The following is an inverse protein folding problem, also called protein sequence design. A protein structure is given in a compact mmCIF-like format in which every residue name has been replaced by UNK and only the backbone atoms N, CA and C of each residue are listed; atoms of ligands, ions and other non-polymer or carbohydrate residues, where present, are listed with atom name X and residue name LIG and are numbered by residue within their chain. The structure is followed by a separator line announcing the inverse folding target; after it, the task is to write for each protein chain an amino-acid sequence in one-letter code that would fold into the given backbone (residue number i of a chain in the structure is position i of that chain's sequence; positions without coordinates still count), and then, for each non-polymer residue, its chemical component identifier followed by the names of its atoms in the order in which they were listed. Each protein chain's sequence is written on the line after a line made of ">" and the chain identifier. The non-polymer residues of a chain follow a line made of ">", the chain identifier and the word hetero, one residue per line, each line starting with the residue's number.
data_IF_408740795881
#
_entry.id   IF_408740795881
#
_cell.length_a   1.000
_cell.length_b   1.000
_cell.length_c   1.000
_cell.angle_alpha   90.00
_cell.angle_beta   90.00
_cell.angle_gamma   90.00
#
_symmetry.space_group_name_H-M   'P 1'
#
loop_
_entity.id
_entity.type
_entity.pdbx_description
1 polymer ?
#
# COMPACT_ATOMS: atom_id res chain seq x y z
N UNK A 1 4.79 -31.64 18.08
CA UNK A 1 5.88 -31.05 18.05
C UNK A 1 5.28 -29.54 17.38
N UNK A 2 5.55 -28.81 18.27
CA UNK A 2 4.80 -26.82 18.16
C UNK A 2 6.11 -26.49 17.71
N UNK A 3 6.04 -25.93 16.20
CA UNK A 3 7.52 -25.35 15.94
C UNK A 3 7.57 -23.94 16.55
N UNK A 4 8.56 -23.36 17.71
CA UNK A 4 8.37 -22.00 18.01
C UNK A 4 9.72 -21.65 18.18
N UNK A 5 10.78 -22.38 16.98
CA UNK A 5 11.64 -21.56 16.57
C UNK A 5 12.39 -22.15 15.22
N UNK A 6 13.14 -21.35 14.22
CA UNK A 6 13.53 -21.74 13.12
C UNK A 6 14.59 -21.63 13.15
N UNK A 7 15.35 -22.77 13.40
CA UNK A 7 16.99 -23.26 13.26
C UNK A 7 17.71 -23.87 12.05
N UNK A 8 18.52 -23.08 11.00
CA UNK A 8 19.30 -23.43 10.51
C UNK A 8 20.93 -23.47 10.29
N UNK A 9 21.48 -24.18 11.01
CA UNK A 9 22.84 -23.91 11.32
C UNK A 9 23.74 -24.52 9.90
N UNK A 10 24.63 -23.70 9.55
CA UNK A 10 25.69 -23.85 8.20
C UNK A 10 25.27 -24.30 7.13
N UNK A 11 23.92 -23.27 6.88
CA UNK A 11 23.30 -23.85 5.31
C UNK A 11 24.22 -22.89 4.69
N UNK A 12 25.55 -22.90 3.95
CA UNK A 12 26.16 -21.77 3.41
C UNK A 12 26.12 -21.72 1.89
N UNK A 13 25.16 -22.62 1.60
CA UNK A 13 25.02 -22.89 -0.15
C UNK A 13 23.43 -22.07 -0.40
N UNK A 14 22.78 -22.14 0.76
CA UNK A 14 20.80 -22.01 0.38
C UNK A 14 20.85 -20.05 -0.03
N UNK A 15 20.95 -20.25 -0.76
CA UNK A 15 20.78 -18.79 -1.73
C UNK A 15 19.04 -18.17 -1.71
N UNK A 16 17.83 -19.08 -1.26
CA UNK A 16 16.82 -18.57 -0.91
C UNK A 16 16.09 -19.29 0.29
N UNK A 17 15.01 -18.39 1.19
CA UNK A 17 14.23 -19.46 2.54
C UNK A 17 13.36 -18.56 2.54
N UNK A 18 12.14 -18.86 2.61
CA UNK A 18 10.89 -18.69 2.84
C UNK A 18 10.26 -19.80 4.17
N UNK A 19 9.88 -18.60 5.43
CA UNK A 19 9.21 -18.77 6.00
C UNK A 19 7.87 -18.31 6.06
N UNK A 20 6.80 -18.92 6.14
CA UNK A 20 5.35 -18.57 5.92
C UNK A 20 4.94 -19.56 7.26
N UNK A 21 4.04 -18.57 8.05
CA UNK A 21 3.29 -18.81 8.95
C UNK A 21 1.98 -18.47 9.11
N UNK A 22 0.95 -19.31 8.82
CA UNK A 22 -0.54 -19.24 8.79
C UNK A 22 -1.17 -19.44 9.78
N UNK A 23 -1.52 -18.99 10.78
CA UNK A 23 -2.24 -19.65 11.72
C UNK A 23 -1.88 -19.27 13.03
N UNK A 24 -3.26 -19.31 13.99
CA UNK A 24 -3.23 -19.00 15.28
C UNK A 24 -2.13 -19.42 16.59
N UNK A 25 -1.61 -20.87 16.34
CA UNK A 25 -0.68 -20.71 17.41
C UNK A 25 0.03 -22.24 16.66
N UNK A 26 1.29 -22.40 16.91
CA UNK A 26 2.43 -21.76 17.43
C UNK A 26 2.82 -20.52 17.30
N UNK A 27 3.07 -19.76 18.05
CA UNK A 27 3.85 -18.28 17.61
C UNK A 27 5.66 -19.04 17.04
N UNK A 28 5.95 -18.32 16.27
CA UNK A 28 7.62 -18.55 15.96
C UNK A 28 8.22 -17.28 16.59
N UNK A 29 8.76 -17.25 17.61
CA UNK A 29 9.70 -16.73 18.72
C UNK A 29 11.04 -16.21 18.46
N UNK A 30 11.68 -17.66 17.79
CA UNK A 30 13.21 -17.03 17.19
C UNK A 30 13.54 -17.96 15.99
N UNK A 31 14.10 -17.18 15.62
CA UNK A 31 14.70 -17.15 13.76
C UNK A 31 16.29 -17.14 13.85
N UNK A 32 16.98 -17.84 13.91
CA UNK A 32 18.62 -18.28 13.90
C UNK A 32 19.07 -19.18 13.06
N UNK A 33 19.27 -18.10 11.90
CA UNK A 33 19.31 -19.32 10.07
C UNK A 33 21.16 -18.31 10.26
N UNK A 34 21.85 -19.65 9.64
CA UNK A 34 23.07 -19.22 9.51
C UNK A 34 23.68 -19.48 7.59
N UNK A 35 23.19 -18.19 7.17
CA UNK A 35 23.05 -18.33 5.71
C UNK A 35 24.09 -17.47 4.71
N UNK A 36 25.57 -17.22 4.90
CA UNK A 36 25.90 -15.95 4.54
C UNK A 36 25.47 -15.98 2.64
N UNK A 37 25.88 -16.46 1.89
CA UNK A 37 24.98 -16.77 0.52
C UNK A 37 23.38 -16.57 0.04
N UNK A 38 22.78 -16.26 1.56
CA UNK A 38 21.35 -16.01 1.19
C UNK A 38 21.12 -14.92 0.20
N UNK A 39 20.39 -14.85 -0.55
CA UNK A 39 20.03 -13.62 -1.77
C UNK A 39 18.36 -13.11 -1.30
N UNK A 40 17.69 -14.54 -0.97
CA UNK A 40 16.42 -14.07 -0.73
C UNK A 40 16.07 -14.54 0.49
N UNK A 41 15.10 -13.80 1.17
CA UNK A 41 14.44 -13.84 2.34
C UNK A 41 13.05 -13.23 2.43
N UNK A 42 12.41 -14.70 2.91
CA UNK A 42 10.82 -14.08 2.81
C UNK A 42 10.34 -14.36 4.17
N UNK A 43 9.98 -13.46 5.04
CA UNK A 43 9.69 -14.18 6.79
C UNK A 43 7.62 -13.60 6.71
N UNK A 44 6.88 -14.53 6.27
CA UNK A 44 5.80 -14.25 6.57
C UNK A 44 4.83 -15.14 7.74
N UNK A 45 4.91 -14.11 8.90
CA UNK A 45 3.98 -14.36 10.15
C UNK A 45 2.95 -13.78 10.71
N UNK A 46 1.96 -14.69 10.16
CA UNK A 46 0.47 -14.10 10.44
C UNK A 46 0.08 -14.80 12.02
N UNK A 47 0.16 -14.10 13.10
CA UNK A 47 -0.35 -14.35 14.27
C UNK A 47 -1.14 -13.15 14.95
N UNK A 48 -1.96 -13.60 16.00
CA UNK A 48 -2.76 -12.76 16.94
C UNK A 48 -2.26 -12.34 18.30
N UNK A 49 -1.10 -12.50 18.33
CA UNK A 49 -0.13 -12.53 19.94
C UNK A 49 0.64 -11.47 18.98
N UNK A 50 1.03 -10.48 19.56
CA UNK A 50 1.71 -9.39 19.94
C UNK A 50 3.11 -9.86 20.26
N UNK A 51 4.01 -10.83 20.22
CA UNK A 51 5.16 -11.46 20.37
C UNK A 51 5.97 -10.75 19.59
N UNK A 52 6.89 -10.31 19.83
CA UNK A 52 7.91 -9.67 18.59
C UNK A 52 8.83 -10.85 18.74
N UNK A 53 9.35 -11.08 17.07
CA UNK A 53 10.48 -12.35 17.09
C UNK A 53 11.92 -11.86 17.02
N UNK A 54 12.54 -12.63 17.85
CA UNK A 54 14.32 -12.67 17.97
C UNK A 54 14.64 -13.18 16.34
N UNK A 55 14.97 -12.55 15.72
CA UNK A 55 15.82 -12.16 14.61
C UNK A 55 17.09 -11.55 14.21
N UNK A 56 18.05 -12.34 14.23
CA UNK A 56 19.35 -11.83 13.59
C UNK A 56 20.19 -12.31 12.44
N UNK A 57 19.80 -11.40 11.44
CA UNK A 57 19.86 -11.53 9.99
C UNK A 57 21.38 -10.72 9.47
N UNK A 58 21.46 -10.51 10.17
CA UNK A 58 23.14 -9.17 9.38
C UNK A 58 24.01 -9.75 8.89
N UNK A 59 24.45 -10.96 8.97
CA UNK A 59 25.48 -11.47 8.78
C UNK A 59 24.83 -11.76 6.84
N UNK A 60 23.68 -11.60 6.41
CA UNK A 60 23.20 -11.81 5.32
C UNK A 60 23.42 -11.00 4.13
N UNK A 61 25.11 -10.73 4.11
CA UNK A 61 25.06 -9.23 3.44
C UNK A 61 24.86 -9.66 1.91
N UNK A 62 24.38 -10.76 1.22
CA UNK A 62 24.47 -10.74 0.17
C UNK A 62 22.55 -10.73 -0.55
N UNK A 63 21.81 -10.68 0.30
CA UNK A 63 20.54 -10.39 0.52
C UNK A 63 19.92 -9.38 -0.43
N UNK A 64 19.29 -9.79 -1.75
CA UNK A 64 18.96 -8.99 -2.78
C UNK A 64 17.47 -8.43 -2.90
N UNK A 65 16.59 -10.00 -2.05
CA UNK A 65 15.45 -9.41 -1.67
C UNK A 65 15.04 -9.68 -0.32
N UNK A 66 14.24 -9.19 0.54
CA UNK A 66 13.66 -9.50 1.81
C UNK A 66 12.32 -9.04 1.77
N UNK A 67 12.00 -9.77 2.52
CA UNK A 67 10.03 -9.83 2.33
C UNK A 67 10.18 -10.11 3.92
N UNK A 68 9.36 -8.91 4.90
CA UNK A 68 9.00 -9.19 6.59
C UNK A 68 7.90 -8.69 6.27
N UNK A 69 6.90 -9.38 7.03
CA UNK A 69 5.57 -9.38 7.79
C UNK A 69 5.48 -9.70 8.79
N UNK A 70 4.87 -9.55 9.77
CA UNK A 70 4.88 -9.81 11.42
C UNK A 70 4.20 -9.24 12.35
N UNK A 71 3.68 -9.10 13.45
CA UNK A 71 2.90 -8.41 14.29
C UNK A 71 3.39 -7.71 14.72
N UNK A 72 5.04 -7.73 14.71
CA UNK A 72 5.84 -7.07 15.84
C UNK A 72 7.13 -6.64 15.93
N UNK A 73 7.16 -5.80 15.17
CA UNK A 73 8.67 -5.22 14.61
C UNK A 73 10.05 -6.47 15.49
N UNK A 74 10.88 -7.14 14.41
CA UNK A 74 11.90 -7.85 15.20
C UNK A 74 13.04 -7.44 16.06
N UNK A 75 13.17 -7.93 17.14
CA UNK A 75 13.91 -7.51 18.20
C UNK A 75 15.66 -7.35 18.01
N UNK A 76 16.20 -8.05 16.93
CA UNK A 76 17.57 -8.39 16.67
C UNK A 76 17.72 -7.10 15.21
N UNK A 77 16.54 -6.26 14.86
CA UNK A 77 16.75 -5.39 14.25
C UNK A 77 17.22 -3.88 14.65
N UNK A 78 17.79 -3.01 14.35
CA UNK A 78 18.27 -1.35 14.53
C UNK A 78 17.36 -0.70 13.83
N UNK A 79 16.05 -0.42 14.35
CA UNK A 79 15.24 0.62 13.65
C UNK A 79 15.31 1.75 12.59
N UNK A 80 16.38 2.24 12.59
CA UNK A 80 16.94 3.16 11.82
C UNK A 80 17.92 3.08 11.18
N UNK A 81 18.50 1.50 11.15
CA UNK A 81 19.75 1.23 10.53
C UNK A 81 20.04 0.37 9.84
N UNK A 82 18.67 -0.75 10.13
CA UNK A 82 18.91 -2.36 9.87
C UNK A 82 18.91 -2.34 8.35
N UNK A 83 18.83 -1.45 7.24
CA UNK A 83 19.01 -1.86 5.92
C UNK A 83 20.65 -1.54 5.37
N UNK A 84 21.31 -0.73 6.50
CA UNK A 84 22.87 -0.59 6.19
C UNK A 84 23.47 -2.46 6.47
N UNK A 85 22.77 -3.16 7.01
CA UNK A 85 22.99 -4.55 7.22
C UNK A 85 22.98 -4.99 5.69
N UNK A 86 22.27 -4.96 4.72
CA UNK A 86 21.95 -4.98 3.32
C UNK A 86 22.41 -4.56 2.35
N UNK A 87 24.11 -4.08 2.15
CA UNK A 87 24.44 -3.50 0.64
C UNK A 87 23.96 -3.74 -0.63
N UNK A 88 23.71 -5.00 -0.69
CA UNK A 88 22.58 -5.15 -2.34
C UNK A 88 21.68 -5.27 -2.06
N UNK A 89 20.79 -4.82 -1.02
CA UNK A 89 19.16 -5.52 -1.20
C UNK A 89 18.27 -4.41 -2.38
N UNK A 90 17.81 -4.81 -2.95
CA UNK A 90 17.23 -4.18 -4.43
C UNK A 90 15.57 -4.24 -4.51
N UNK A 91 14.90 -5.15 -3.51
CA UNK A 91 13.62 -5.50 -3.11
C UNK A 91 13.27 -5.33 -1.81
N UNK A 92 12.56 -4.41 -1.02
CA UNK A 92 12.08 -4.54 0.48
C UNK A 92 10.83 -4.30 0.28
N UNK A 93 10.07 -5.64 1.02
CA UNK A 93 8.74 -5.75 1.32
C UNK A 93 8.44 -5.50 2.83
N UNK A 94 8.26 -4.59 3.27
CA UNK A 94 7.82 -4.32 4.91
C UNK A 94 6.60 -4.26 5.53
N UNK A 95 6.10 -5.33 6.47
CA UNK A 95 4.79 -5.21 6.80
C UNK A 95 3.57 -5.82 6.48
N UNK A 96 2.38 -5.97 6.75
CA UNK A 96 1.86 -5.40 8.48
C UNK A 96 3.08 -5.41 9.36
N UNK A 97 3.12 -4.28 10.05
CA UNK A 97 3.97 -4.48 11.40
C UNK A 97 4.06 -3.49 12.24
N UNK A 98 3.53 -3.79 14.04
CA UNK A 98 4.05 -2.77 14.73
C UNK A 98 5.70 -2.37 15.09
N UNK A 99 5.91 -1.15 15.53
CA UNK A 99 6.85 -0.57 15.61
C UNK A 99 6.67 0.31 17.01
N UNK A 100 7.51 0.42 18.27
CA UNK A 100 7.56 1.40 18.81
C UNK A 100 8.46 2.29 18.29
N UNK A 101 9.27 2.37 17.57
CA UNK A 101 10.33 3.22 17.20
C UNK A 101 9.91 3.97 15.56
N UNK A 102 10.89 5.34 15.49
CA UNK A 102 11.04 5.40 14.16
C UNK A 102 11.55 4.52 12.89
N UNK A 103 10.80 4.37 11.63
CA UNK A 103 11.83 3.20 10.66
C UNK A 103 12.58 4.27 9.89
N UNK A 104 13.60 4.09 9.80
CA UNK A 104 14.16 5.11 8.52
C UNK A 104 14.65 4.21 7.26
N UNK A 105 14.33 4.51 6.43
CA UNK A 105 14.62 3.62 5.00
C UNK A 105 15.86 4.32 4.09
N UNK A 106 16.90 3.86 4.22
CA UNK A 106 18.09 4.45 3.14
C UNK A 106 19.06 3.68 2.65
N UNK A 107 19.19 3.29 1.46
CA UNK A 107 19.65 2.46 0.49
C UNK A 107 19.95 3.31 -1.03
N UNK A 108 21.16 3.29 -1.04
CA UNK A 108 21.21 3.60 -2.95
C UNK A 108 21.04 2.07 -3.98
N UNK A 109 21.05 1.19 -3.08
CA UNK A 109 20.56 0.11 -4.03
C UNK A 109 19.03 -0.63 -4.12
N UNK A 110 18.76 0.01 -3.07
CA UNK A 110 16.79 -0.50 -3.32
C UNK A 110 16.58 0.01 -4.85
N UNK A 111 15.89 -0.53 -5.50
CA UNK A 111 15.29 -0.44 -6.56
C UNK A 111 13.42 -0.51 -6.46
N UNK A 112 12.74 -1.55 -5.97
CA UNK A 112 11.64 -1.83 -5.42
C UNK A 112 11.55 -1.37 -3.80
N UNK A 113 10.14 -0.67 -3.35
CA UNK A 113 9.92 -0.83 -1.94
C UNK A 113 8.39 -1.07 -1.76
N UNK A 114 8.08 -1.57 -1.27
CA UNK A 114 6.45 -2.27 -0.77
C UNK A 114 6.56 -2.14 0.93
N UNK A 115 5.77 -1.04 1.07
CA UNK A 115 5.11 -0.70 2.43
C UNK A 115 3.86 -0.80 2.80
N UNK A 116 3.95 -1.65 3.82
CA UNK A 116 2.41 -2.23 3.98
C UNK A 116 2.19 -1.74 5.47
N UNK A 117 1.46 -0.93 5.96
CA UNK A 117 1.23 0.02 7.20
C UNK A 117 -0.60 -0.15 7.48
N UNK A 118 -1.00 -1.27 7.50
CA UNK A 118 -2.62 -1.54 7.94
C UNK A 118 -3.01 -1.09 9.36
N UNK A 119 -1.85 -1.13 10.44
CA UNK A 119 -2.23 -1.11 11.66
C UNK A 119 -1.20 0.05 12.44
N UNK A 120 -1.19 0.86 11.93
CA UNK A 120 -0.53 2.27 12.60
C UNK A 120 -1.40 2.89 13.34
N UNK A 121 -1.90 2.62 14.84
CA UNK A 121 -2.54 2.83 15.72
C UNK A 121 -2.26 4.61 15.83
N UNK A 122 -3.07 5.48 15.72
CA UNK A 122 -3.04 6.56 15.95
C UNK A 122 -1.39 7.11 17.70
N UNK A 123 -0.31 7.04 16.71
CA UNK A 123 0.73 7.57 17.46
C UNK A 123 1.14 9.19 17.70
N UNK A 124 0.75 10.11 18.09
CA UNK A 124 1.07 10.90 18.66
C UNK A 124 2.99 10.79 18.58
N UNK A 125 3.39 10.54 17.80
CA UNK A 125 5.13 10.68 17.76
C UNK A 125 5.43 11.67 16.80
N UNK A 126 5.87 13.13 16.84
CA UNK A 126 6.34 14.34 16.60
C UNK A 126 7.28 13.72 15.21
N UNK A 127 7.63 12.60 14.90
CA UNK A 127 9.42 11.98 14.15
C UNK A 127 8.49 11.39 12.42
N UNK A 128 8.25 12.15 12.13
CA UNK A 128 8.36 11.59 10.63
C UNK A 128 9.30 10.50 10.24
N UNK A 129 8.66 9.22 9.89
CA UNK A 129 9.92 8.34 9.23
C UNK A 129 10.32 9.38 7.83
N UNK A 130 11.63 8.53 7.61
CA UNK A 130 12.24 9.45 6.30
C UNK A 130 12.72 7.81 5.37
N UNK A 131 12.09 8.21 4.36
CA UNK A 131 12.72 7.34 3.38
C UNK A 131 13.38 7.94 2.45
N UNK A 132 14.90 8.03 2.31
CA UNK A 132 16.19 7.96 1.11
C UNK A 132 16.12 7.23 0.31
N UNK A 133 15.62 6.84 -0.91
CA UNK A 133 16.01 5.72 -1.72
C UNK A 133 16.36 6.34 -3.01
N UNK A 134 17.44 6.93 -3.69
CA UNK A 134 17.76 7.66 -4.78
C UNK A 134 17.74 7.20 -6.09
N UNK A 135 17.32 5.61 -6.28
CA UNK A 135 17.59 4.84 -7.03
C UNK A 135 16.20 3.94 -7.19
N UNK A 136 15.11 4.19 -6.89
CA UNK A 136 14.06 3.52 -6.53
C UNK A 136 13.35 3.69 -7.77
N UNK A 137 12.96 2.58 -8.41
CA UNK A 137 12.24 2.47 -9.69
C UNK A 137 10.49 2.62 -9.34
N UNK A 138 10.56 1.84 -8.81
CA UNK A 138 8.84 1.27 -8.12
C UNK A 138 8.80 1.41 -6.86
N UNK A 139 7.67 2.22 -6.26
CA UNK A 139 6.83 2.38 -5.39
C UNK A 139 5.66 1.61 -4.71
N UNK A 140 4.97 1.04 -3.94
CA UNK A 140 3.80 0.52 -3.40
C UNK A 140 3.60 0.88 -2.15
N UNK A 141 2.66 1.43 -1.87
CA UNK A 141 2.59 1.62 -0.68
C UNK A 141 0.76 1.10 0.04
N UNK A 142 0.97 0.60 0.80
CA UNK A 142 -0.63 0.11 1.78
C UNK A 142 -1.53 0.36 2.77
N UNK A 143 -2.39 1.03 2.58
CA UNK A 143 -2.64 1.56 4.27
C UNK A 143 -3.79 2.02 4.34
N UNK A 144 -4.66 2.59 5.66
CA UNK A 144 -5.52 3.03 6.31
C UNK A 144 -5.53 4.67 5.87
N UNK A 145 -4.47 5.15 5.61
CA UNK A 145 -4.77 6.40 5.04
C UNK A 145 -2.75 6.73 4.77
N UNK A 146 -2.86 7.71 3.61
CA UNK A 146 -1.51 7.99 3.03
C UNK A 146 -0.67 8.85 3.80
N UNK A 147 0.36 8.42 4.34
CA UNK A 147 1.51 8.91 4.89
C UNK A 147 2.74 9.46 4.39
N UNK A 148 2.97 10.91 3.74
CA UNK A 148 3.74 11.65 2.53
C UNK A 148 4.98 11.15 3.31
N UNK A 149 5.04 11.54 4.80
CA UNK A 149 6.54 11.17 5.10
C UNK A 149 7.35 9.68 4.23
N UNK A 150 6.73 8.58 4.46
CA UNK A 150 6.42 7.56 3.86
C UNK A 150 7.07 7.82 2.11
N UNK A 151 6.41 8.86 1.51
CA UNK A 151 6.78 9.03 -0.05
C UNK A 151 7.76 9.04 -0.36
N UNK A 152 8.27 8.64 -1.24
CA UNK A 152 9.97 8.72 -1.43
C UNK A 152 10.56 10.36 -1.93
N UNK A 153 10.97 11.18 -1.78
CA UNK A 153 10.79 12.45 -1.74
C UNK A 153 12.17 13.20 -3.35
N UNK A 154 12.96 12.13 -2.93
CA UNK A 154 14.41 12.63 -4.10
C UNK A 154 14.04 11.61 -5.57
N UNK A 155 13.29 10.58 -5.60
CA UNK A 155 13.06 9.94 -6.51
C UNK A 155 12.22 10.02 -7.75
N UNK A 156 11.96 11.25 -7.67
CA UNK A 156 10.54 11.66 -8.93
C UNK A 156 11.09 11.28 -10.29
N UNK A 157 12.28 11.25 -10.29
CA UNK A 157 12.84 11.32 -11.94
C UNK A 157 13.25 9.50 -12.49
N UNK A 158 13.68 9.01 -11.53
CA UNK A 158 13.72 7.51 -11.79
C UNK A 158 12.46 6.92 -11.50
N UNK A 159 11.13 6.92 -10.88
CA UNK A 159 10.42 6.29 -10.67
C UNK A 159 9.31 6.22 -11.92
N UNK A 160 9.09 5.17 -12.32
CA UNK A 160 8.13 4.35 -12.92
C UNK A 160 6.45 4.27 -12.85
N UNK A 161 6.56 3.44 -11.55
CA UNK A 161 5.26 3.10 -11.11
C UNK A 161 5.16 3.53 -9.55
N UNK A 162 3.97 4.26 -9.00
CA UNK A 162 3.74 4.66 -8.07
C UNK A 162 2.17 4.22 -7.78
N UNK A 163 2.74 3.01 -7.28
CA UNK A 163 0.65 2.42 -6.46
C UNK A 163 0.62 2.80 -5.23
N UNK A 164 -0.76 3.59 -4.84
CA UNK A 164 -0.95 3.44 -3.34
C UNK A 164 -2.31 2.25 -3.25
N UNK A 165 -2.24 1.85 -2.29
CA UNK A 165 -3.66 0.78 -2.13
C UNK A 165 -4.04 1.78 -0.85
N UNK A 166 -5.42 1.78 -0.57
CA UNK A 166 -6.02 2.72 1.11
C UNK A 166 -7.02 1.55 1.46
N UNK A 167 -6.96 1.57 2.47
CA UNK A 167 -7.62 0.58 2.84
C UNK A 167 -8.48 1.35 3.91
N UNK A 168 -9.85 2.80 4.27
CA UNK A 168 -9.61 3.35 4.70
C UNK A 168 -10.92 2.87 5.46
N UNK A 169 -11.29 3.05 6.77
CA UNK A 169 -12.57 2.87 7.59
C UNK A 169 -13.35 3.68 7.07
N UNK A 170 -14.62 3.33 6.78
CA UNK A 170 -15.37 4.39 5.78
C UNK A 170 -16.22 5.70 6.84
N UNK A 171 -16.43 4.95 8.12
CA UNK A 171 -16.30 6.30 9.20
C UNK A 171 -15.49 7.42 9.50
N UNK A 172 -14.10 7.14 8.97
CA UNK A 172 -13.04 8.08 8.80
C UNK A 172 -12.78 9.02 7.33
N UNK A 173 -13.64 8.73 6.41
CA UNK A 173 -13.60 9.23 5.65
C UNK A 173 -14.67 10.38 5.73
N UNK A 174 -13.89 11.50 5.57
CA UNK A 174 -14.54 13.09 5.67
C UNK A 174 -13.36 13.95 4.58
N UNK A 175 -13.83 15.34 4.63
CA UNK A 175 -12.85 16.53 4.03
C UNK A 175 -11.91 16.07 4.38
N UNK A 176 -11.36 16.00 5.58
CA UNK A 176 -10.28 16.54 5.78
C UNK A 176 -9.26 15.10 5.45
N UNK A 177 -9.96 14.06 5.84
CA UNK A 177 -8.96 12.70 5.17
C UNK A 177 -8.56 13.35 3.59
N UNK A 178 -9.84 14.19 2.73
CA UNK A 178 -9.32 14.02 1.70
C UNK A 178 -8.92 15.13 1.45
N UNK A 179 -8.46 16.04 1.97
CA UNK A 179 -7.46 17.44 2.33
C UNK A 179 -6.16 16.82 2.13
N UNK A 180 -5.85 15.69 3.09
CA UNK A 180 -4.93 15.42 3.73
C UNK A 180 -4.64 14.64 2.42
N UNK A 181 -5.12 13.29 1.58
CA UNK A 181 -4.46 12.67 0.91
C UNK A 181 -4.42 13.79 -0.67
N UNK A 182 -5.43 14.61 -0.78
CA UNK A 182 -4.56 15.67 -1.51
C UNK A 182 -3.04 16.24 -1.89
N UNK A 183 -2.73 16.81 -0.62
CA UNK A 183 -1.53 17.75 -0.11
C UNK A 183 -0.99 16.69 -0.51
N UNK A 184 -0.84 15.88 -0.44
CA UNK A 184 0.39 14.40 -0.63
C UNK A 184 -0.08 13.47 -1.81
N UNK A 185 -0.80 13.73 -2.45
CA UNK A 185 -0.46 13.21 -3.99
C UNK A 185 -0.07 14.45 -4.90
N UNK A 186 -0.51 15.58 -4.77
CA UNK A 186 -0.44 16.84 -5.51
C UNK A 186 1.48 16.52 -5.24
N UNK A 187 1.96 16.01 -4.56
CA UNK A 187 3.45 16.15 -4.41
C UNK A 187 4.08 15.08 -5.36
N UNK A 188 3.31 14.02 -5.78
CA UNK A 188 3.45 13.07 -6.91
C UNK A 188 3.73 13.33 -7.98
N UNK A 189 4.02 13.00 -9.12
CA UNK A 189 4.07 13.10 -10.66
C UNK A 189 3.54 12.67 -11.20
N UNK A 190 2.76 12.66 -12.08
CA UNK A 190 1.40 12.06 -12.88
C UNK A 190 1.45 10.80 -13.84
N UNK A 191 2.72 9.99 -13.36
CA UNK A 191 2.56 8.22 -13.20
C UNK A 191 1.94 7.30 -11.79
N UNK A 192 0.78 8.00 -11.50
CA UNK A 192 0.25 7.48 -9.64
C UNK A 192 -0.68 6.17 -10.50
N UNK A 193 -0.60 5.16 -10.34
CA UNK A 193 -1.65 4.29 -9.82
C UNK A 193 -1.94 3.89 -8.74
N UNK A 194 -3.43 4.50 -8.60
CA UNK A 194 -4.44 4.57 -7.33
C UNK A 194 -4.76 3.23 -7.14
N UNK A 195 -5.05 2.62 -6.26
CA UNK A 195 -5.48 1.50 -5.94
C UNK A 195 -6.37 2.16 -4.00
N UNK A 196 -7.84 1.93 -4.50
CA UNK A 196 -8.82 2.15 -3.68
C UNK A 196 -9.60 1.04 -2.92
N UNK A 197 -9.07 0.24 -1.93
CA UNK A 197 -9.72 -0.72 -1.05
C UNK A 197 -10.55 -0.46 -0.63
N UNK A 198 -12.10 -0.13 -0.74
CA UNK A 198 -13.35 -0.16 0.40
C UNK A 198 -13.55 -1.61 0.89
N UNK A 199 -12.22 -1.55 2.05
CA UNK A 199 -13.09 -2.77 2.96
C UNK A 199 -13.76 -2.24 3.87
N UNK A 200 -15.64 -2.90 3.85
CA UNK A 200 -15.98 -2.94 4.64
C UNK A 200 -15.96 -4.24 6.22
N UNK A 201 -14.93 -3.38 7.45
CA UNK A 201 -15.63 -3.40 7.99
C UNK A 201 -16.77 -2.83 8.55
N UNK A 202 -17.81 -3.16 7.48
CA UNK A 202 -19.44 -3.05 8.75
C UNK A 202 -19.69 -4.40 8.91
N UNK A 203 -19.03 -4.14 10.11
CA UNK A 203 -19.87 -5.01 11.11
C UNK A 203 -21.12 -4.89 11.22
N UNK A 204 -22.04 -5.61 10.76
CA UNK A 204 -23.22 -6.09 10.13
C UNK A 204 -24.74 -4.83 11.27
N UNK A 205 -24.22 -3.97 11.39
CA UNK A 205 -24.97 -3.23 12.38
C UNK A 205 -25.36 -1.90 12.05
N UNK A 206 -24.94 -0.89 11.14
CA UNK A 206 -24.77 0.09 10.11
C UNK A 206 -26.43 -0.07 9.29
N UNK A 207 -27.33 0.24 9.83
CA UNK A 207 -28.50 0.22 8.72
C UNK A 207 -28.35 1.82 8.10
N UNK A 208 -27.26 1.97 6.52
CA UNK A 208 -26.99 2.96 6.44
C UNK A 208 -27.58 2.74 4.97
N UNK A 209 -28.81 3.58 4.49
CA UNK A 209 -29.05 3.13 3.32
C UNK A 209 -28.38 2.98 1.79
N UNK A 210 -28.40 2.53 1.01
CA UNK A 210 -27.46 1.84 -0.26
C UNK A 210 -27.41 3.46 -0.62
N UNK A 211 -28.32 4.33 -1.15
CA UNK A 211 -28.22 5.46 -1.52
C UNK A 211 -26.96 6.33 -0.86
N UNK A 212 -27.09 6.35 0.37
CA UNK A 212 -25.69 7.08 1.21
C UNK A 212 -24.27 6.53 0.72
N UNK A 213 -24.31 5.43 0.25
CA UNK A 213 -23.35 4.62 0.09
C UNK A 213 -22.64 4.83 -1.08
N UNK A 214 -23.68 5.00 -2.13
CA UNK A 214 -23.87 5.37 -3.36
C UNK A 214 -22.98 7.12 -3.76
N UNK A 215 -23.46 7.69 -3.22
CA UNK A 215 -23.22 9.15 -2.65
C UNK A 215 -21.81 9.02 -2.42
N UNK A 216 -21.58 8.20 -1.77
CA UNK A 216 -20.13 8.77 -0.85
C UNK A 216 -19.37 8.15 -1.96
N UNK A 217 -19.62 6.73 -2.59
CA UNK A 217 -18.72 6.32 -3.40
C UNK A 217 -18.47 7.37 -4.30
N UNK A 218 -19.51 7.89 -5.03
CA UNK A 218 -19.39 8.87 -6.14
C UNK A 218 -18.74 10.16 -5.75
N UNK A 219 -18.84 11.07 -4.49
CA UNK A 219 -17.99 11.95 -4.24
C UNK A 219 -16.52 11.87 -3.79
N UNK A 220 -16.28 9.97 -3.62
CA UNK A 220 -14.75 9.43 -3.33
C UNK A 220 -14.16 9.83 -4.70
N UNK A 221 -14.50 9.19 -5.42
CA UNK A 221 -13.55 9.04 -6.93
C UNK A 221 -14.22 10.78 -7.56
N UNK A 222 -14.71 11.25 -7.81
CA UNK A 222 -14.66 12.67 -8.04
C UNK A 222 -13.77 13.73 -7.22
N UNK A 223 -13.10 13.16 -5.84
CA UNK A 223 -12.67 13.81 -5.36
C UNK A 223 -10.77 13.40 -5.59
N UNK A 224 -11.07 11.86 -6.21
CA UNK A 224 -9.75 11.38 -6.74
C UNK A 224 -9.17 12.00 -7.58
N UNK A 225 -10.17 12.23 -8.72
CA UNK A 225 -10.08 12.33 -10.11
C UNK A 225 -10.35 13.65 -10.47
N UNK A 226 -10.30 14.42 -9.79
CA UNK A 226 -9.89 16.33 -9.61
C UNK A 226 -8.37 16.35 -8.96
N UNK A 227 -8.23 15.65 -7.79
CA UNK A 227 -6.85 15.71 -7.19
C UNK A 227 -5.69 14.88 -7.94
N UNK A 228 -5.71 14.67 -8.50
CA UNK A 228 -4.51 13.20 -8.90
C UNK A 228 -4.13 12.85 -10.25
N UNK A 229 -5.33 13.21 -11.22
CA UNK A 229 -5.44 12.55 -12.65
C UNK A 229 -4.71 10.92 -12.87
N UNK A 230 -4.92 10.41 -11.95
CA UNK A 230 -4.49 9.25 -12.05
C UNK A 230 -4.57 8.26 -13.01
N UNK A 231 -3.85 7.54 -13.89
CA UNK A 231 -3.63 6.95 -14.75
C UNK A 231 -4.41 5.57 -14.76
N UNK A 232 -4.51 4.97 -13.36
CA UNK A 232 -4.87 4.04 -13.25
C UNK A 232 -6.05 4.03 -11.57
N UNK A 233 -7.25 3.57 -12.27
CA UNK A 233 -7.82 3.58 -10.16
C UNK A 233 -8.15 2.37 -10.17
N UNK A 234 -8.06 1.50 -9.02
CA UNK A 234 -8.56 0.28 -9.15
C UNK A 234 -9.39 0.50 -7.72
N UNK A 235 -10.85 -0.10 -7.83
CA UNK A 235 -11.26 0.01 -7.08
C UNK A 235 -11.66 -2.04 -6.58
N UNK A 236 -11.56 -2.06 -4.99
CA UNK A 236 -11.81 -3.17 -4.73
C UNK A 236 -13.19 -3.12 -3.32
N UNK A 237 -13.67 -4.12 -3.82
CA UNK A 237 -14.60 -3.87 -2.75
C UNK A 237 -15.72 -5.60 -2.57
N UNK A 238 -16.70 -5.42 -1.94
CA UNK A 238 -17.38 -6.97 -1.60
C UNK A 238 -18.26 -7.42 -3.15
N UNK A 239 -18.31 -8.15 -3.32
CA UNK A 239 -19.17 -8.49 -4.27
C UNK A 239 -20.30 -8.38 -4.10
N UNK A 240 -20.88 -8.23 -3.52
CA UNK A 240 -22.64 -8.47 -2.90
C UNK A 240 -22.59 -6.55 -3.46
N UNK A 241 -21.45 -5.79 -3.01
CA UNK A 241 -21.67 -4.20 -3.71
C UNK A 241 -21.19 -4.05 -4.51
N UNK A 242 -20.77 -4.77 -5.72
CA UNK A 242 -19.93 -4.79 -6.38
C UNK A 242 -20.91 -4.12 -8.16
N UNK A 243 -22.12 -4.95 -8.06
CA UNK A 243 -22.96 -4.28 -9.42
C UNK A 243 -23.54 -2.90 -8.79
N UNK A 244 -23.99 -2.63 -7.59
CA UNK A 244 -24.61 -1.29 -7.36
C UNK A 244 -22.87 -0.27 -8.14
N UNK A 245 -22.01 -0.89 -7.21
CA UNK A 245 -20.83 0.58 -7.39
C UNK A 245 -20.39 0.76 -9.08
N UNK A 246 -20.40 -0.61 -9.87
CA UNK A 246 -20.20 -0.65 -10.86
C UNK A 246 -21.05 0.42 -11.76
N UNK A 247 -22.65 0.60 -11.58
CA UNK A 247 -23.84 1.35 -12.11
C UNK A 247 -23.24 2.42 -11.65
N UNK A 248 -23.04 2.70 -10.54
CA UNK A 248 -23.20 4.05 -10.06
C UNK A 248 -21.43 4.86 -10.93
N UNK A 249 -20.55 3.99 -10.36
CA UNK A 249 -19.43 4.31 -11.50
C UNK A 249 -19.40 4.09 -13.17
N UNK A 250 -20.15 3.67 -13.53
CA UNK A 250 -20.72 3.52 -15.38
C UNK A 250 -21.48 4.80 -15.61
N UNK A 251 -22.62 5.29 -14.59
CA UNK A 251 -23.75 6.19 -14.99
C UNK A 251 -22.95 7.45 -14.93
N UNK A 252 -21.75 7.29 -13.69
CA UNK A 252 -21.08 9.11 -13.32
C UNK A 252 -20.02 8.98 -14.11
N UNK A 253 -19.30 8.22 -14.68
CA UNK A 253 -18.32 8.28 -15.91
C UNK A 253 -19.34 8.87 -17.19
N UNK A 254 -20.44 8.15 -17.32
CA UNK A 254 -21.13 8.30 -18.98
C UNK A 254 -21.95 9.26 -18.84
N UNK A 255 -22.68 9.78 -17.83
CA UNK A 255 -23.86 10.39 -17.62
C UNK A 255 -23.46 11.96 -18.25
N UNK A 256 -22.30 12.59 -18.56
CA UNK A 256 -22.19 13.92 -17.91
C UNK A 256 -21.37 14.13 -19.30
N UNK A 257 -20.81 13.63 -20.77
CA UNK A 257 -20.74 14.04 -21.77
C UNK A 257 -21.66 15.34 -22.54
N UNK A 258 -22.37 15.55 -21.42
CA UNK A 258 -22.95 16.71 -22.04
C UNK A 258 -21.52 18.55 -22.54
N UNK A 259 -21.32 19.17 -23.15
CA UNK A 259 -20.89 19.74 -23.39
C UNK A 259 -20.83 21.54 -22.37
N UNK A 260 -21.56 21.17 -21.46
CA UNK A 260 -22.08 22.45 -20.58
C UNK A 260 -21.56 21.95 -19.04
N UNK A 261 -20.95 20.93 -19.00
CA UNK A 261 -20.51 20.63 -17.35
C UNK A 261 -19.48 21.67 -17.35
N UNK A 262 -20.05 22.27 -15.93
CA UNK A 262 -18.44 24.44 -15.59
C UNK A 262 -19.04 24.95 -17.15
N UNK A 263 -20.09 25.24 -17.92
CA UNK A 263 -20.64 26.20 -18.75
C UNK A 263 -20.46 27.97 -17.32
N UNK A 264 -19.40 28.36 -18.35
CA UNK A 264 -19.20 30.03 -17.78
C UNK A 264 -18.60 30.43 -16.22
N UNK A 265 -17.72 29.01 -16.88
CA UNK A 265 -16.82 29.25 -15.21
C UNK A 265 -15.14 29.00 -15.24
N UNK A 266 -14.41 29.98 -15.21
CA UNK A 266 -13.00 30.23 -15.44
C UNK A 266 -12.62 27.95 -14.71
N UNK A 267 -12.88 27.35 -13.95
CA UNK A 267 -12.71 26.29 -13.26
C UNK A 267 -13.48 25.40 -13.73
N UNK A 268 -12.59 24.68 -14.47
CA UNK A 268 -12.89 23.62 -15.41
C UNK A 268 -13.08 22.15 -14.73
N UNK A 269 -13.60 21.33 -14.56
CA UNK A 269 -13.68 19.97 -14.69
C UNK A 269 -13.03 18.97 -14.44
N UNK A 270 -12.73 18.03 -13.43
CA UNK A 270 -11.39 16.73 -14.01
C UNK A 270 -11.85 16.24 -15.60
N UNK A 271 -13.34 16.07 -15.68
CA UNK A 271 -14.32 15.66 -16.84
C UNK A 271 -13.62 16.17 -18.49
N UNK A 272 -13.07 17.56 -18.57
CA UNK A 272 -12.75 18.47 -19.15
C UNK A 272 -11.11 17.80 -19.61
N UNK A 273 -10.41 17.48 -19.06
CA UNK A 273 -9.14 17.07 -18.83
C UNK A 273 -8.98 15.50 -19.21
N UNK A 274 -10.56 14.86 -19.24
CA UNK A 274 -10.51 13.17 -19.29
C UNK A 274 -10.36 13.35 -20.93
N UNK A 275 -10.19 12.46 -21.42
CA UNK A 275 -9.82 12.02 -23.15
C UNK A 275 -10.37 10.67 -23.56
N UNK A 276 -9.73 9.51 -22.29
CA UNK A 276 -10.66 8.28 -22.53
C UNK A 276 -10.75 7.57 -21.86
N UNK A 277 -11.30 6.76 -20.91
CA UNK A 277 -11.27 5.60 -19.87
C UNK A 277 -12.06 4.57 -20.42
N UNK A 278 -10.96 3.51 -19.95
CA UNK A 278 -11.44 1.71 -19.89
C UNK A 278 -11.34 1.11 -18.68
N UNK A 279 -12.55 0.72 -18.26
CA UNK A 279 -13.04 -0.39 -17.72
C UNK A 279 -12.93 -1.46 -17.58
N UNK A 280 -12.41 -2.54 -16.70
CA UNK A 280 -11.78 -3.74 -16.77
C UNK A 280 -12.55 -4.03 -15.50
N UNK A 281 -13.32 -5.11 -15.49
CA UNK A 281 -13.66 -6.04 -14.56
C UNK A 281 -12.64 -7.06 -14.26
N UNK A 282 -11.91 -7.10 -13.09
CA UNK A 282 -11.51 -8.79 -12.16
C UNK A 282 -11.68 -8.90 -11.18
N UNK A 283 -12.43 -10.46 -11.41
CA UNK A 283 -12.99 -11.06 -10.71
C UNK A 283 -12.10 -12.41 -9.76
N UNK A 284 -11.83 -11.89 -9.21
CA UNK A 284 -10.71 -13.04 -7.70
C UNK A 284 -11.81 -13.36 -6.60
N UNK A 285 -11.43 -15.01 -7.27
CA UNK A 285 -12.08 -16.15 -6.30
C UNK A 285 -11.67 -16.69 -5.33
N UNK A 286 -10.55 -15.44 -4.33
CA UNK A 286 -9.66 -15.83 -3.22
C UNK A 286 -10.65 -15.26 -2.22
N UNK A 287 -11.42 -14.61 -1.94
CA UNK A 287 -11.88 -13.46 -0.87
C UNK A 287 -13.36 -12.98 -0.71
N UNK A 288 -14.29 -13.17 -1.88
CA UNK A 288 -15.34 -12.57 -2.14
C UNK A 288 -15.27 -11.36 -2.77
N UNK A 289 -14.12 -10.92 -3.05
CA UNK A 289 -14.22 -9.52 -3.51
C UNK A 289 -13.50 -9.28 -4.97
N UNK A 290 -14.39 -8.21 -5.49
CA UNK A 290 -14.24 -8.03 -6.73
C UNK A 290 -13.62 -6.67 -7.34
N UNK A 291 -12.85 -6.56 -7.94
CA UNK A 291 -12.04 -5.51 -8.82
C UNK A 291 -12.44 -4.87 -9.74
N UNK A 292 -12.04 -3.43 -9.65
CA UNK A 292 -12.83 -2.90 -11.03
C UNK A 292 -11.62 -1.90 -11.71
N UNK A 293 -10.65 -2.17 -12.35
CA UNK A 293 -9.79 -1.31 -12.95
C UNK A 293 -9.99 -0.10 -14.10
N UNK A 294 -10.30 1.26 -13.48
CA UNK A 294 -10.46 2.36 -14.55
C UNK A 294 -9.10 2.61 -15.05
N UNK A 295 -8.56 2.65 -15.85
CA UNK A 295 -7.62 3.30 -16.57
C UNK A 295 -8.18 4.21 -17.60
N UNK A 296 -7.69 5.48 -17.03
CA UNK A 296 -7.35 7.20 -17.59
C UNK A 296 -6.85 7.56 -18.52
N UNK A 297 -6.77 8.25 -19.55
CA UNK A 297 -6.22 8.79 -20.51
C UNK A 297 -6.34 10.42 -20.00
N UNK A 298 -5.49 11.22 -20.17
CA UNK A 298 -5.85 12.98 -19.52
C UNK A 298 -5.11 13.54 -20.55
N UNK A 299 -5.93 14.37 -20.87
CA UNK A 299 -5.50 15.47 -22.49
C UNK A 299 -4.33 16.28 -21.21
N UNK A 300 -3.09 16.59 -22.15
CA UNK A 300 -2.12 17.09 -21.47
C UNK A 300 -2.61 18.36 -21.20
N UNK A 301 -2.27 19.05 -19.88
CA UNK A 301 -2.32 20.29 -19.13
C UNK A 301 -0.65 20.66 -20.08
N UNK A 302 -1.30 21.78 -21.44
CA UNK A 302 -0.37 22.23 -21.93
C UNK A 302 0.06 23.55 -21.41
#
# INVERSE_FOLDING_TARGET
>A
MVLRSVVLPKVDRLKKLYVQLVGSYPSITDVQVIAPSLQVFHFVHFNRCNVAVNMDIRAYRMLREFHLECPTFPVGFDHEHFISDFPHLENLILGPCETSKRVKISSPSLRKLTLMFTQLYDYNYSRKSVVSVPNLCSFQYVGRTFKSSLAPSETRKLLKTIGISLVPHVEKINRAWFLQLRSHLTKLNNRIGLALNIRDQLDIRFKVPEESHGCLLKYIIDNLLWMSHPNLLTLSMPTSFAAFAFGICNDFLISRREDNCCADTQNKCWRHFLKDFKVRELVTNEKEETKFNFIFTWQLLS
#
